data_IF_358834591582
#
_entry.id   IF_358834591582
#
_cell.length_a   1.000
_cell.length_b   1.000
_cell.length_c   1.000
_cell.angle_alpha   90.00
_cell.angle_beta   90.00
_cell.angle_gamma   90.00
#
_symmetry.space_group_name_H-M   'P 1'
#
loop_
_entity.id
_entity.type
_entity.pdbx_description
1 polymer ?
#
# COMPACT_ATOMS: atom_id res chain seq x y z
N UNK A 1 -22.69 -3.76 -21.18
CA UNK A 1 -22.61 -3.99 -19.72
C UNK A 1 -23.47 -5.55 -19.33
N UNK A 2 -22.75 -6.51 -18.72
CA UNK A 2 -23.18 -7.80 -18.47
C UNK A 2 -23.31 -7.81 -16.96
N UNK A 3 -24.50 -7.85 -16.55
CA UNK A 3 -25.15 -7.95 -15.15
C UNK A 3 -24.44 -9.81 -14.62
N UNK A 4 -23.16 -9.04 -14.18
CA UNK A 4 -22.07 -10.47 -13.41
C UNK A 4 -22.80 -10.78 -12.14
N UNK A 5 -23.80 -11.37 -12.02
CA UNK A 5 -24.27 -11.34 -10.45
C UNK A 5 -23.41 -12.00 -9.81
N UNK A 6 -22.63 -11.14 -8.94
CA UNK A 6 -21.78 -11.15 -7.48
C UNK A 6 -22.08 -11.69 -6.58
N UNK A 7 -21.59 -12.69 -6.18
CA UNK A 7 -22.14 -13.83 -5.08
C UNK A 7 -23.11 -12.99 -4.13
N UNK A 8 -24.29 -12.77 -3.79
CA UNK A 8 -25.19 -12.69 -3.02
C UNK A 8 -24.95 -13.03 -1.50
N UNK A 9 -24.30 -12.32 -0.63
CA UNK A 9 -23.80 -12.44 0.72
C UNK A 9 -25.06 -11.53 1.26
N UNK A 10 -25.99 -12.48 2.44
CA UNK A 10 -26.81 -12.20 3.38
C UNK A 10 -26.01 -10.53 3.66
N UNK A 11 -26.53 -9.49 3.30
CA UNK A 11 -25.87 -8.63 3.90
C UNK A 11 -26.77 -8.10 5.38
N UNK A 12 -28.03 -8.57 5.58
CA UNK A 12 -28.33 -8.17 7.17
C UNK A 12 -27.12 -8.77 8.22
N UNK A 13 -26.70 -10.15 7.60
CA UNK A 13 -25.44 -11.01 8.86
C UNK A 13 -24.28 -9.60 8.53
N UNK A 14 -23.65 -8.41 7.95
CA UNK A 14 -22.77 -7.83 7.80
C UNK A 14 -22.50 -7.37 9.00
N UNK A 15 -23.48 -6.88 9.95
CA UNK A 15 -23.71 -5.99 10.75
C UNK A 15 -22.82 -7.10 12.01
N UNK A 16 -23.02 -8.11 11.99
CA UNK A 16 -22.73 -9.20 12.79
C UNK A 16 -21.09 -9.52 12.82
N UNK A 17 -20.49 -9.60 11.18
CA UNK A 17 -18.83 -9.45 10.65
C UNK A 17 -18.52 -8.23 11.60
N UNK A 18 -18.92 -6.74 11.60
CA UNK A 18 -17.97 -5.86 12.08
C UNK A 18 -18.88 -5.00 13.02
N UNK A 19 -19.05 -5.05 13.74
CA UNK A 19 -19.24 -4.03 15.01
C UNK A 19 -18.30 -3.16 15.67
N UNK A 20 -18.69 -2.24 16.48
CA UNK A 20 -18.03 -0.88 17.11
C UNK A 20 -16.86 -1.25 17.49
N UNK A 21 -16.48 -2.64 18.17
CA UNK A 21 -15.67 -2.81 19.21
C UNK A 21 -14.91 -4.32 18.92
N UNK A 22 -15.47 -4.91 18.03
CA UNK A 22 -15.38 -6.25 17.51
C UNK A 22 -15.57 -6.80 15.60
N UNK A 23 -14.86 -7.64 15.60
CA UNK A 23 -15.45 -8.36 14.32
C UNK A 23 -15.54 -10.34 14.70
N UNK A 24 -15.89 -10.98 14.00
CA UNK A 24 -16.44 -11.75 13.53
C UNK A 24 -14.73 -13.07 13.05
N UNK A 25 -14.46 -13.93 13.50
CA UNK A 25 -13.58 -14.49 12.94
C UNK A 25 -13.86 -14.86 11.35
N UNK A 26 -14.82 -15.32 11.20
CA UNK A 26 -14.99 -15.80 9.76
C UNK A 26 -14.78 -14.66 8.88
N UNK A 27 -14.56 -13.36 9.56
CA UNK A 27 -13.56 -12.01 8.37
C UNK A 27 -12.50 -13.19 7.79
N UNK A 28 -11.87 -13.71 8.98
CA UNK A 28 -10.26 -14.26 7.99
C UNK A 28 -10.33 -15.13 7.92
N UNK A 29 -11.08 -16.01 7.44
CA UNK A 29 -11.03 -17.13 6.84
C UNK A 29 -12.42 -17.89 6.50
N UNK A 30 -13.81 -17.28 5.80
CA UNK A 30 -14.66 -17.62 5.54
C UNK A 30 -14.13 -17.10 3.80
N UNK A 31 -14.01 -18.43 2.85
CA UNK A 31 -14.15 -18.03 1.81
C UNK A 31 -14.92 -17.65 0.43
N UNK A 32 -16.59 -17.34 1.13
CA UNK A 32 -17.33 -16.72 0.16
C UNK A 32 -17.01 -15.74 0.79
N UNK A 33 -16.99 -15.27 2.07
CA UNK A 33 -16.87 -13.71 2.22
C UNK A 33 -15.69 -12.59 1.72
N UNK A 34 -14.87 -13.48 1.29
CA UNK A 34 -13.29 -13.59 0.38
C UNK A 34 -13.53 -13.29 -0.97
N UNK A 35 -14.68 -14.15 -1.67
CA UNK A 35 -14.84 -13.48 -2.64
C UNK A 35 -15.97 -12.45 -3.31
N UNK A 36 -16.50 -12.31 -2.23
CA UNK A 36 -17.68 -11.02 -2.02
C UNK A 36 -16.74 -9.83 -1.92
N UNK A 37 -15.89 -9.81 -0.98
CA UNK A 37 -14.57 -9.45 -0.78
C UNK A 37 -13.63 -8.68 -2.25
N UNK A 38 -13.39 -9.50 -2.84
CA UNK A 38 -12.65 -9.09 -3.72
C UNK A 38 -13.64 -8.39 -5.18
N UNK A 39 -14.72 -8.42 -5.16
CA UNK A 39 -15.77 -7.93 -6.15
C UNK A 39 -16.14 -6.51 -5.46
N UNK A 40 -16.55 -6.40 -4.18
CA UNK A 40 -16.86 -5.28 -3.57
C UNK A 40 -16.13 -4.06 -2.98
N UNK A 41 -15.06 -4.49 -2.94
CA UNK A 41 -13.76 -3.96 -2.51
C UNK A 41 -12.96 -3.63 -3.73
N UNK A 42 -11.88 -5.11 -3.83
CA UNK A 42 -11.07 -5.14 -4.90
C UNK A 42 -11.03 -4.35 -6.14
N UNK A 43 -12.32 -4.64 -6.75
CA UNK A 43 -12.89 -4.21 -7.55
C UNK A 43 -13.67 -3.11 -7.99
N UNK A 44 -14.00 -2.75 -6.72
CA UNK A 44 -14.98 -1.40 -7.27
C UNK A 44 -14.25 -0.17 -6.42
N UNK A 45 -13.09 -0.31 -5.80
CA UNK A 45 -12.58 0.96 -4.95
C UNK A 45 -11.32 1.28 -5.94
N UNK A 46 -10.26 2.15 -5.64
CA UNK A 46 -9.31 2.67 -6.23
C UNK A 46 -8.16 1.76 -5.00
N UNK A 47 -7.23 0.62 -5.92
CA UNK A 47 -6.55 0.15 -5.39
C UNK A 47 -4.59 0.99 -6.69
N UNK A 48 -3.96 0.83 -5.29
CA UNK A 48 -2.13 1.14 -5.35
C UNK A 48 -1.84 0.43 -6.27
N UNK A 49 -1.13 0.30 -7.92
CA UNK A 49 -0.45 -0.21 -8.60
C UNK A 49 1.06 -0.02 -9.05
N UNK A 50 1.12 1.33 -8.47
CA UNK A 50 2.61 1.14 -8.59
C UNK A 50 3.08 3.13 -8.18
N UNK A 51 4.26 3.26 -8.76
CA UNK A 51 4.56 4.52 -8.58
C UNK A 51 5.33 5.17 -9.84
N UNK A 52 5.41 6.34 -10.10
CA UNK A 52 5.86 6.81 -11.10
C UNK A 52 6.75 7.34 -11.11
N UNK A 53 8.02 7.23 -10.80
CA UNK A 53 9.44 6.59 -10.57
C UNK A 53 9.56 5.15 -10.98
N UNK A 54 8.60 4.28 -10.97
CA UNK A 54 8.89 2.85 -11.98
C UNK A 54 9.08 3.12 -13.26
N UNK A 55 8.46 4.47 -13.60
CA UNK A 55 7.94 4.50 -15.27
C UNK A 55 8.47 5.78 -15.38
N UNK A 56 9.32 6.04 -15.87
CA UNK A 56 10.27 7.41 -16.35
C UNK A 56 9.90 7.79 -17.33
N UNK A 57 9.79 6.97 -18.40
CA UNK A 57 10.38 6.92 -19.64
C UNK A 57 9.04 6.74 -20.35
N UNK A 58 8.43 7.27 -21.96
CA UNK A 58 7.73 6.67 -23.14
C UNK A 58 7.44 5.00 -23.07
N UNK A 59 7.27 4.33 -22.96
CA UNK A 59 6.79 2.94 -23.38
C UNK A 59 7.28 1.63 -21.95
N UNK A 60 7.70 2.80 -20.44
CA UNK A 60 7.93 2.15 -19.69
C UNK A 60 6.75 1.43 -18.89
N UNK A 61 6.84 -0.01 -18.73
CA UNK A 61 5.83 -0.89 -17.79
C UNK A 61 6.62 -1.25 -16.96
N UNK A 62 5.30 -1.81 -16.23
CA UNK A 62 5.15 -3.28 -14.83
C UNK A 62 4.22 -3.61 -14.82
N UNK A 63 4.00 -5.04 -14.71
CA UNK A 63 2.75 -5.41 -14.63
C UNK A 63 2.61 -6.13 -13.33
N UNK A 64 1.38 -5.84 -12.50
CA UNK A 64 1.16 -6.48 -11.37
C UNK A 64 -0.65 -6.68 -11.35
N UNK A 65 -1.14 -6.52 -10.27
CA UNK A 65 -2.36 -7.15 -9.95
C UNK A 65 -3.26 -6.48 -9.38
N UNK A 66 -4.87 -6.20 -9.65
CA UNK A 66 -5.52 -5.90 -8.68
C UNK A 66 -6.45 -7.15 -8.29
N UNK A 67 -6.48 -7.24 -7.02
CA UNK A 67 -6.89 -8.62 -6.30
C UNK A 67 -6.35 -9.68 -6.91
N UNK A 68 -7.18 -10.65 -7.86
CA UNK A 68 -6.40 -11.71 -8.70
C UNK A 68 -6.26 -11.34 -10.03
N UNK A 69 -7.04 -10.28 -10.86
CA UNK A 69 -6.53 -9.70 -12.50
C UNK A 69 -5.44 -9.15 -12.46
N UNK A 70 -4.99 -9.62 -13.36
CA UNK A 70 -3.60 -9.06 -13.77
C UNK A 70 -3.63 -7.94 -14.72
N UNK A 71 -2.72 -6.80 -14.90
CA UNK A 71 -2.95 -5.60 -14.79
C UNK A 71 -1.36 -4.67 -15.07
N UNK A 72 -1.24 -4.04 -16.29
CA UNK A 72 -0.33 -3.77 -17.13
C UNK A 72 -0.35 -2.13 -16.54
N UNK A 73 0.77 -1.58 -15.65
CA UNK A 73 0.73 -0.26 -15.53
C UNK A 73 2.08 0.46 -16.69
N UNK A 74 1.50 1.71 -17.60
CA UNK A 74 2.08 1.80 -18.51
C UNK A 74 2.30 3.71 -19.07
N UNK A 75 3.75 4.21 -18.65
CA UNK A 75 3.52 5.49 -19.73
C UNK A 75 3.38 5.37 -21.01
N UNK A 76 2.68 5.44 -21.43
CA UNK A 76 2.36 5.87 -22.70
C UNK A 76 3.19 6.88 -23.71
N UNK A 77 3.24 6.76 -25.55
CA UNK A 77 3.96 7.86 -26.17
C UNK A 77 3.74 9.74 -26.09
N UNK A 78 2.43 9.75 -25.19
CA UNK A 78 1.90 11.08 -24.75
C UNK A 78 2.11 11.19 -23.41
N UNK A 79 2.93 10.66 -22.56
CA UNK A 79 3.14 10.58 -21.32
C UNK A 79 2.07 10.49 -20.34
N UNK A 80 0.95 9.78 -20.32
CA UNK A 80 -0.28 9.61 -20.02
C UNK A 80 -0.06 8.60 -19.11
N UNK A 81 -0.48 8.17 -17.91
CA UNK A 81 -0.27 6.86 -17.79
C UNK A 81 -1.39 5.89 -17.82
N UNK A 82 -1.46 4.55 -18.27
CA UNK A 82 -2.60 3.12 -18.56
C UNK A 82 -2.57 2.64 -18.31
N UNK A 83 -3.54 2.06 -17.41
CA UNK A 83 -3.49 0.87 -17.23
C UNK A 83 -4.34 0.41 -17.09
N UNK A 84 -3.83 -0.98 -18.18
CA UNK A 84 -4.90 -1.93 -18.76
C UNK A 84 -4.93 -3.22 -18.53
N UNK A 85 -6.19 -4.03 -18.16
CA UNK A 85 -6.14 -5.39 -18.00
C UNK A 85 -5.63 -6.70 -19.19
N UNK A 86 -4.21 -6.71 -18.53
CA UNK A 86 -3.36 -7.75 -18.79
C UNK A 86 -3.97 -9.02 -19.46
N UNK A 87 -5.47 -8.68 -20.59
CA UNK A 87 -5.93 -9.91 -21.02
C UNK A 87 -6.52 -9.60 -22.61
N UNK A 88 -5.68 -10.21 -23.45
CA UNK A 88 -6.34 -10.36 -24.88
C UNK A 88 -7.52 -10.50 -25.10
N UNK A 89 -8.68 -9.37 -25.84
CA UNK A 89 -9.97 -9.63 -26.04
C UNK A 89 -10.47 -10.99 -26.91
N UNK A 90 -9.59 -11.20 -27.79
CA UNK A 90 -9.96 -12.65 -28.53
C UNK A 90 -9.91 -14.05 -28.01
N UNK A 91 -9.24 -14.67 -27.26
CA UNK A 91 -8.96 -16.19 -26.10
C UNK A 91 -8.46 -15.86 -24.44
N UNK A 92 -8.63 -14.53 -24.44
CA UNK A 92 -8.05 -14.09 -23.02
C UNK A 92 -6.67 -14.48 -22.52
N UNK A 93 -6.02 -14.87 -23.35
CA UNK A 93 -4.63 -14.70 -22.94
C UNK A 93 -4.10 -13.72 -22.51
N UNK A 94 -2.99 -13.51 -21.80
CA UNK A 94 -2.32 -12.46 -21.22
C UNK A 94 -1.39 -11.93 -22.29
N UNK A 95 -1.32 -10.46 -22.51
CA UNK A 95 -0.23 -9.90 -23.31
C UNK A 95 1.01 -9.40 -23.43
N UNK A 96 1.08 -9.53 -21.86
CA UNK A 96 2.29 -9.05 -21.47
C UNK A 96 2.98 -10.16 -20.30
N UNK A 97 4.11 -10.62 -20.36
CA UNK A 97 4.56 -11.94 -19.22
C UNK A 97 5.68 -10.78 -18.55
N UNK A 98 6.31 -9.68 -18.66
CA UNK A 98 7.42 -9.24 -18.32
C UNK A 98 6.49 -8.59 -17.19
N UNK A 99 7.96 -8.66 -15.88
CA UNK A 99 7.45 -7.84 -14.71
C UNK A 99 7.37 -6.70 -15.17
N UNK A 100 8.45 -6.11 -15.91
CA UNK A 100 8.72 -4.57 -15.93
C UNK A 100 9.19 -4.60 -17.60
N UNK A 101 9.52 -3.53 -17.83
CA UNK A 101 10.32 -3.44 -19.16
C UNK A 101 10.13 -1.95 -20.04
N UNK A 102 10.43 -1.95 -21.01
CA UNK A 102 10.36 -0.42 -22.46
C UNK A 102 9.45 -1.74 -23.25
N UNK A 103 8.08 -0.89 -24.10
CA UNK A 103 7.59 -1.25 -25.03
C UNK A 103 7.17 -0.40 -26.18
N UNK A 104 6.98 -0.91 -27.01
CA UNK A 104 5.81 0.15 -27.99
C UNK A 104 4.87 -0.32 -28.31
N UNK A 105 4.29 -1.59 -27.68
CA UNK A 105 2.65 -2.12 -27.68
C UNK A 105 3.05 -3.41 -27.18
N UNK A 106 1.73 -4.08 -27.53
CA UNK A 106 1.62 -5.68 -26.52
C UNK A 106 0.93 -6.49 -27.44
N UNK A 107 1.82 -7.58 -27.84
CA UNK A 107 1.56 -8.91 -28.79
C UNK A 107 1.13 -9.33 -28.16
N UNK A 108 -0.57 -10.20 -28.67
CA UNK A 108 -0.82 -11.68 -27.51
C UNK A 108 0.18 -12.67 -28.61
N UNK A 109 0.77 -13.60 -27.52
CA UNK A 109 1.68 -14.61 -28.02
C UNK A 109 0.51 -16.02 -28.44
N UNK A 110 -0.81 -15.71 -28.76
CA UNK A 110 -1.28 -16.56 -29.02
C UNK A 110 -1.80 -16.91 -30.62
N UNK A 111 -2.52 -15.29 -30.74
CA UNK A 111 -2.82 -15.00 -32.00
C UNK A 111 -2.46 -13.85 -32.78
N UNK A 112 -1.16 -13.27 -32.35
CA UNK A 112 -0.86 -12.30 -32.83
C UNK A 112 -1.38 -10.89 -32.75
N UNK A 113 -2.74 -10.80 -32.18
CA UNK A 113 -3.29 -9.74 -32.17
C UNK A 113 -2.42 -8.28 -31.07
N UNK A 114 -2.13 -7.13 -31.60
CA UNK A 114 -1.01 -5.84 -31.48
C UNK A 114 -2.14 -4.89 -31.02
N UNK A 115 -1.46 -4.25 -29.49
CA UNK A 115 -2.32 -3.31 -29.14
C UNK A 115 -1.32 -2.58 -28.48
N UNK A 116 -1.48 -1.25 -28.67
CA UNK A 116 -0.26 0.21 -28.44
C UNK A 116 -0.66 0.32 -27.16
N UNK A 117 -0.06 1.03 -26.30
CA UNK A 117 0.12 1.31 -25.01
C UNK A 117 -1.49 1.83 -24.60
N UNK A 118 -1.72 2.54 -25.34
CA UNK A 118 -3.26 3.03 -24.77
C UNK A 118 -4.40 1.73 -24.61
N UNK A 119 -4.28 0.81 -24.85
CA UNK A 119 -5.05 -0.54 -25.15
C UNK A 119 -5.47 -0.82 -26.22
N UNK A 120 -5.58 0.26 -27.48
CA UNK A 120 -6.07 0.66 -29.18
C UNK A 120 -5.73 -0.86 -29.40
N UNK A 121 -6.71 -1.80 -29.97
CA UNK A 121 -6.34 -2.83 -30.89
C UNK A 121 -5.52 -2.68 -32.16
N UNK A 122 -4.66 -2.43 -32.58
CA UNK A 122 -3.39 -1.79 -34.15
C UNK A 122 -3.81 -3.05 -34.72
N UNK A 123 -3.35 -4.22 -34.83
CA UNK A 123 -3.62 -5.20 -35.53
C UNK A 123 -4.01 -6.52 -35.38
N UNK A 124 -4.27 -7.23 -36.06
CA UNK A 124 -4.86 -8.50 -35.98
C UNK A 124 -4.54 -9.28 -37.02
N UNK A 125 -4.02 -10.54 -37.25
CA UNK A 125 -3.94 -11.27 -38.70
C UNK A 125 -4.93 -11.54 -39.27
N UNK A 126 -4.73 -12.24 -40.52
CA UNK A 126 -6.12 -12.29 -41.18
C UNK A 126 -7.84 -11.53 -40.74
N UNK A 127 -7.57 -10.29 -40.97
CA UNK A 127 -8.75 -9.68 -40.57
C UNK A 127 -10.01 -9.08 -41.54
N UNK A 128 -9.78 -9.75 -42.76
CA UNK A 128 -11.38 -10.27 -43.66
C UNK A 128 -11.96 -11.45 -43.12
N UNK A 129 -11.58 -11.80 -41.96
CA UNK A 129 -12.44 -12.84 -40.91
C UNK A 129 -13.06 -11.86 -39.95
N UNK A 130 -13.11 -10.72 -39.90
CA UNK A 130 -13.71 -9.86 -39.21
C UNK A 130 -14.67 -9.12 -39.91
N UNK A 131 -14.73 -8.77 -41.20
CA UNK A 131 -15.79 -8.52 -42.01
C UNK A 131 -17.43 -8.11 -42.21
N UNK A 132 -18.05 -7.55 -41.61
CA UNK A 132 -19.50 -7.18 -41.21
C UNK A 132 -19.56 -8.18 -39.83
N UNK A 133 -18.60 -8.42 -38.82
CA UNK A 133 -18.92 -8.79 -38.04
C UNK A 133 -18.79 -8.31 -36.94
N UNK A 134 -17.27 -7.27 -36.62
CA UNK A 134 -16.93 -6.25 -35.77
C UNK A 134 -15.84 -5.63 -36.19
N UNK A 135 -15.71 -3.88 -35.51
CA UNK A 135 -14.58 -3.28 -35.63
C UNK A 135 -13.30 -3.46 -35.45
N UNK A 136 -11.83 -3.13 -35.21
CA UNK A 136 -11.17 -3.35 -34.51
C UNK A 136 -10.97 -2.42 -33.41
N UNK A 137 -12.12 -1.06 -33.47
CA UNK A 137 -12.46 0.21 -32.56
C UNK A 137 -12.85 -0.68 -31.56
N UNK A 138 -13.90 -1.77 -31.58
CA UNK A 138 -14.92 -1.95 -30.55
C UNK A 138 -14.07 -3.51 -29.30
N UNK A 139 -12.51 -3.05 -29.83
CA UNK A 139 -12.06 -4.69 -29.83
C UNK A 139 -10.68 -4.19 -28.31
N UNK A 140 -10.88 -2.94 -27.61
CA UNK A 140 -9.61 -2.59 -27.20
C UNK A 140 -8.91 -3.19 -26.04
N UNK A 141 -7.68 -3.41 -25.48
CA UNK A 141 -7.89 -3.88 -24.17
C UNK A 141 -8.39 -3.22 -23.50
N UNK A 142 -9.38 -3.47 -21.79
CA UNK A 142 -9.95 -3.04 -20.96
C UNK A 142 -9.34 -2.19 -20.46
N UNK A 143 -9.24 -0.91 -20.00
CA UNK A 143 -8.77 0.25 -20.07
C UNK A 143 -9.48 0.35 -18.59
N UNK A 144 -8.63 0.33 -17.08
CA UNK A 144 -8.97 0.69 -15.63
C UNK A 144 -8.98 2.41 -16.08
N UNK A 145 -10.01 2.90 -14.95
CA UNK A 145 -9.89 3.49 -14.50
C UNK A 145 -8.28 4.40 -13.51
N UNK A 146 -7.59 5.36 -14.05
CA UNK A 146 -6.74 5.82 -13.33
C UNK A 146 -6.62 7.25 -12.80
N UNK A 147 -5.87 7.42 -11.37
CA UNK A 147 -5.68 8.20 -10.61
C UNK A 147 -4.31 8.22 -10.28
N UNK A 148 -3.70 9.71 -10.16
CA UNK A 148 -2.62 9.80 -9.40
C UNK A 148 -2.02 11.03 -8.73
N UNK A 149 -1.97 10.97 -7.69
CA UNK A 149 -1.51 11.63 -6.48
C UNK A 149 -0.11 11.59 -5.33
N UNK A 150 0.66 12.40 -6.08
CA UNK A 150 2.22 12.73 -5.68
C UNK A 150 2.97 11.67 -5.75
N UNK A 151 3.01 10.98 -7.63
CA UNK A 151 3.36 10.08 -8.00
C UNK A 151 2.65 8.57 -7.64
N UNK A 152 1.90 8.57 -6.46
CA UNK A 152 1.30 7.09 -6.64
C UNK A 152 0.08 7.25 -7.38
N UNK A 153 0.33 6.05 -8.25
CA UNK A 153 -0.59 5.36 -9.03
C UNK A 153 -1.77 4.72 -8.98
N UNK A 154 -3.10 4.98 -8.57
CA UNK A 154 -4.41 4.34 -8.27
C UNK A 154 -5.17 3.95 -9.97
N UNK A 155 -5.51 2.26 -9.96
CA UNK A 155 -6.62 2.42 -11.16
C UNK A 155 -8.04 1.21 -10.15
N UNK A 156 -8.94 1.65 -10.76
CA UNK A 156 -10.12 1.11 -10.38
C UNK A 156 -11.09 0.26 -11.78
N UNK A 157 -11.27 -0.59 -11.57
CA UNK A 157 -12.35 -1.44 -13.20
C UNK A 157 -13.81 -0.95 -12.06
N UNK A 158 -14.11 -0.11 -11.46
CA UNK A 158 -15.47 0.93 -11.46
C UNK A 158 -15.47 2.38 -12.52
N UNK A 159 -15.24 2.34 -14.07
CA UNK A 159 -15.15 3.83 -14.35
C UNK A 159 -16.67 5.11 -13.56
N UNK A 160 -17.48 4.83 -13.04
CA UNK A 160 -18.02 5.54 -12.21
C UNK A 160 -18.03 5.83 -11.00
N UNK A 161 -16.19 5.47 -10.24
CA UNK A 161 -15.79 5.47 -8.65
C UNK A 161 -15.68 7.10 -8.80
N UNK A 162 -15.87 7.17 -7.49
CA UNK A 162 -15.59 8.73 -7.02
C UNK A 162 -14.06 9.35 -7.47
N UNK A 163 -13.57 10.87 -7.79
CA UNK A 163 -12.23 11.05 -7.83
C UNK A 163 -11.56 10.73 -6.78
N UNK A 164 -9.97 10.21 -7.24
CA UNK A 164 -9.14 9.98 -6.22
C UNK A 164 -8.87 10.72 -5.34
N UNK A 165 -9.12 11.98 -5.47
CA UNK A 165 -9.02 12.85 -4.15
C UNK A 165 -9.92 12.80 -3.07
N UNK A 166 -10.59 12.87 -3.58
CA UNK A 166 -11.90 12.06 -2.58
C UNK A 166 -11.71 10.92 -2.00
N UNK A 167 -11.50 9.93 -2.84
CA UNK A 167 -11.59 9.20 -1.90
C UNK A 167 -9.95 8.83 -1.11
N UNK A 168 -9.20 9.75 -1.54
CA UNK A 168 -8.09 9.56 -0.33
C UNK A 168 -8.27 11.03 0.52
N UNK A 169 -9.03 11.71 0.48
CA UNK A 169 -9.66 12.67 1.84
C UNK A 169 -8.91 13.27 2.53
N UNK A 170 -8.85 12.77 4.08
CA UNK A 170 -8.20 12.88 4.79
C UNK A 170 -6.42 12.57 5.04
N UNK A 171 -6.44 11.54 4.05
CA UNK A 171 -4.73 10.95 3.98
C UNK A 171 -3.95 11.69 2.95
N UNK A 172 -4.56 12.79 2.39
CA UNK A 172 -3.67 13.65 1.25
C UNK A 172 -2.75 14.14 2.25
N UNK A 173 -2.49 15.05 3.31
CA UNK A 173 -1.68 15.96 3.81
C UNK A 173 -0.72 14.92 4.51
N UNK A 174 -0.89 13.84 4.78
CA UNK A 174 -0.15 12.55 5.46
C UNK A 174 0.67 12.41 4.06
N UNK A 175 0.22 12.08 2.96
CA UNK A 175 1.00 11.82 1.58
C UNK A 175 1.94 12.85 1.61
N UNK A 176 1.61 13.89 1.02
CA UNK A 176 2.70 15.36 1.12
C UNK A 176 3.39 15.34 2.03
N UNK A 177 3.10 15.38 3.58
CA UNK A 177 4.30 14.72 4.44
C UNK A 177 5.12 13.60 4.30
N UNK A 178 5.08 12.88 3.85
CA UNK A 178 5.46 11.42 3.76
C UNK A 178 6.53 11.65 2.59
N UNK A 179 6.09 12.08 1.27
CA UNK A 179 6.77 12.36 0.43
C UNK A 179 7.88 13.62 0.43
N UNK A 180 7.80 14.40 1.56
CA UNK A 180 8.93 15.03 1.59
C UNK A 180 10.02 14.39 2.12
N UNK A 181 10.56 12.85 2.54
CA UNK A 181 11.55 11.93 2.71
C UNK A 181 12.55 12.15 1.93
N UNK A 182 12.10 12.52 0.70
CA UNK A 182 13.06 12.80 -0.44
C UNK A 182 14.52 14.01 -0.42
N UNK A 183 14.11 14.38 0.93
CA UNK A 183 15.59 15.65 1.49
C UNK A 183 15.77 16.55 0.83
N UNK A 184 14.65 17.12 0.05
CA UNK A 184 15.12 17.54 -1.45
C UNK A 184 15.52 17.74 -2.58
N UNK A 185 15.84 15.80 -2.99
CA UNK A 185 15.28 15.12 -4.20
C UNK A 185 14.06 14.44 -4.23
N UNK A 186 13.64 14.02 -5.71
CA UNK A 186 12.17 13.27 -5.70
C UNK A 186 12.57 12.00 -4.72
N UNK A 187 11.41 11.29 -4.96
CA UNK A 187 11.36 9.60 -3.73
C UNK A 187 11.39 8.94 -5.70
N UNK A 188 12.06 8.05 -5.11
CA UNK A 188 11.78 6.89 -6.12
C UNK A 188 11.90 5.48 -5.67
N UNK A 189 10.92 4.64 -6.01
CA UNK A 189 10.97 3.35 -5.87
C UNK A 189 12.52 2.39 -5.75
N UNK A 190 12.96 1.77 -5.35
CA UNK A 190 14.74 1.23 -4.91
C UNK A 190 14.82 0.39 -4.55
N UNK A 191 14.05 -0.84 -5.62
CA UNK A 191 13.78 -2.25 -5.30
C UNK A 191 12.72 -2.84 -4.41
N UNK A 192 12.18 -3.92 -4.58
CA UNK A 192 11.22 -4.61 -4.06
C UNK A 192 11.99 -6.28 -3.31
N UNK A 193 10.90 -6.17 -2.40
CA UNK A 193 11.05 -8.21 -1.85
C UNK A 193 9.45 -8.07 -1.82
N UNK A 194 9.30 -9.82 -2.14
CA UNK A 194 7.73 -10.07 -1.76
C UNK A 194 7.70 -11.33 -1.24
N UNK A 195 6.82 -11.75 -0.35
CA UNK A 195 6.96 -12.75 0.48
C UNK A 195 5.31 -13.33 0.66
N UNK A 196 5.16 -14.72 1.09
CA UNK A 196 3.41 -14.82 1.15
C UNK A 196 3.86 -15.02 3.12
N UNK A 197 2.31 -14.88 3.92
CA UNK A 197 1.92 -15.45 5.04
C UNK A 197 1.10 -15.96 4.40
N UNK A 198 0.63 -17.62 5.34
CA UNK A 198 -0.94 -17.93 5.74
C UNK A 198 -1.81 -16.95 6.74
N UNK A 199 -2.18 -16.29 5.78
CA UNK A 199 -3.35 -15.23 6.37
C UNK A 199 -4.40 -14.45 5.71
N UNK A 200 -5.31 -13.92 6.03
CA UNK A 200 -6.15 -13.15 5.08
C UNK A 200 -5.15 -11.62 5.49
N UNK A 201 -5.74 -10.84 4.18
CA UNK A 201 -5.46 -9.49 4.18
C UNK A 201 -5.72 -8.72 5.17
N UNK A 202 -6.57 -8.79 5.90
CA UNK A 202 -7.00 -7.63 6.61
C UNK A 202 -6.27 -8.08 8.01
N UNK A 203 -5.49 -8.73 8.23
CA UNK A 203 -4.53 -8.89 9.03
C UNK A 203 -3.20 -7.84 9.39
N UNK A 204 -2.70 -8.18 8.20
CA UNK A 204 -1.36 -7.37 7.61
C UNK A 204 -2.36 -5.79 7.63
N UNK A 205 -3.45 -4.99 7.11
CA UNK A 205 -4.09 -3.71 6.91
C UNK A 205 -3.65 -3.34 7.99
N UNK A 206 -4.65 -4.00 9.13
CA UNK A 206 -4.56 -3.73 10.69
C UNK A 206 -3.10 -3.58 11.20
N UNK A 207 -2.47 -4.46 11.63
CA UNK A 207 -1.60 -4.32 11.86
C UNK A 207 -0.08 -3.19 11.58
N UNK A 208 -0.69 -1.86 10.46
CA UNK A 208 0.26 -1.20 9.93
C UNK A 208 0.52 -0.06 10.99
N UNK A 209 -0.87 0.29 11.72
CA UNK A 209 -1.20 1.14 12.30
C UNK A 209 -1.55 0.14 13.80
N UNK A 210 -1.31 -0.60 14.31
CA UNK A 210 -1.16 -1.30 15.53
C UNK A 210 0.08 -1.11 16.37
N UNK A 211 0.57 -0.17 16.59
CA UNK A 211 1.76 0.57 17.71
C UNK A 211 1.90 -0.51 19.02
N UNK A 212 0.79 -1.15 18.87
CA UNK A 212 0.85 -1.47 20.75
C UNK A 212 1.35 -3.42 20.88
N UNK A 213 1.41 -3.39 19.31
CA UNK A 213 2.68 -5.11 18.87
C UNK A 213 3.94 -4.64 19.47
N UNK A 214 4.15 -3.33 18.37
CA UNK A 214 5.71 -3.46 17.96
C UNK A 214 6.56 -3.90 19.24
N UNK A 215 6.64 -2.95 20.40
CA UNK A 215 7.63 -3.23 21.73
C UNK A 215 7.59 -4.73 22.10
N UNK A 216 6.77 -5.67 21.59
CA UNK A 216 7.07 -7.17 21.81
C UNK A 216 7.47 -8.35 21.06
N UNK A 217 6.78 -7.98 19.64
CA UNK A 217 6.86 -8.63 18.42
C UNK A 217 8.11 -8.42 17.64
N UNK A 218 8.83 -7.73 17.70
CA UNK A 218 10.21 -6.56 17.80
C UNK A 218 11.09 -7.13 18.52
N UNK A 219 11.54 -7.56 19.78
CA UNK A 219 11.89 -7.76 20.54
C UNK A 219 13.22 -8.17 20.40
N UNK A 220 13.27 -9.12 19.36
CA UNK A 220 14.66 -9.72 18.63
C UNK A 220 15.21 -8.35 18.03
N UNK A 221 14.86 -7.30 17.25
CA UNK A 221 14.86 -6.43 16.32
C UNK A 221 15.70 -5.19 17.41
N UNK A 222 14.70 -4.98 18.53
CA UNK A 222 15.21 -4.19 19.33
C UNK A 222 17.06 -4.27 20.24
N UNK A 223 17.17 -5.15 20.03
CA UNK A 223 18.46 -5.98 20.60
C UNK A 223 19.60 -6.02 19.60
N UNK A 224 19.20 -5.55 18.23
CA UNK A 224 20.06 -5.88 17.44
C UNK A 224 20.71 -4.45 16.97
N UNK A 225 20.00 -3.43 17.99
CA UNK A 225 20.24 -1.83 17.59
C UNK A 225 20.79 -1.44 19.11
N UNK A 226 20.92 -0.01 18.73
CA UNK A 226 21.77 1.09 19.60
C UNK A 226 20.46 1.56 20.92
N UNK A 227 20.97 1.40 22.07
CA UNK A 227 19.66 1.36 22.86
C UNK A 227 19.14 2.59 22.90
N UNK A 228 19.96 3.59 22.03
CA UNK A 228 19.40 5.08 21.87
C UNK A 228 18.53 5.48 20.93
N UNK A 229 18.51 4.40 19.43
CA UNK A 229 17.45 4.07 18.90
C UNK A 229 16.55 3.58 19.69
N UNK A 230 16.45 1.95 19.90
CA UNK A 230 15.31 1.08 20.43
C UNK A 230 14.59 2.52 21.49
N UNK A 231 14.86 3.11 22.89
CA UNK A 231 14.55 4.14 23.37
C UNK A 231 13.45 5.21 22.53
N UNK A 232 14.00 5.51 21.32
CA UNK A 232 13.18 6.75 20.30
C UNK A 232 12.42 5.80 19.36
N UNK A 233 12.67 4.92 19.47
CA UNK A 233 11.23 4.44 18.46
C UNK A 233 9.80 3.90 19.54
N UNK A 234 10.78 3.06 20.88
CA UNK A 234 9.34 2.81 21.76
C UNK A 234 8.89 4.26 22.71
N UNK A 235 9.60 5.17 22.22
CA UNK A 235 8.60 6.33 23.54
C UNK A 235 7.17 6.76 23.12
N UNK A 236 6.79 6.70 22.05
CA UNK A 236 5.46 6.50 21.67
C UNK A 236 4.22 5.56 22.67
N UNK A 237 5.14 4.51 23.44
CA UNK A 237 4.15 3.83 24.12
C UNK A 237 3.90 4.50 25.00
N UNK A 238 4.34 5.78 26.32
CA UNK A 238 4.46 6.82 27.03
C UNK A 238 4.05 8.43 26.88
N UNK A 239 4.27 8.54 25.33
CA UNK A 239 4.23 10.12 24.71
C UNK A 239 2.89 10.29 24.52
N UNK A 240 2.34 11.18 25.14
CA UNK A 240 1.33 11.95 25.21
C UNK A 240 1.02 12.65 24.11
N UNK A 241 2.01 12.82 23.11
CA UNK A 241 1.70 13.24 22.12
C UNK A 241 2.18 12.55 20.99
N UNK A 242 1.79 10.86 21.03
CA UNK A 242 1.69 9.73 20.13
C UNK A 242 0.41 9.67 19.71
N UNK A 243 -0.62 9.44 18.28
CA UNK A 243 -1.46 9.83 17.93
C UNK A 243 -1.80 8.61 17.25
N UNK A 244 -3.09 7.81 17.01
CA UNK A 244 -3.57 7.00 16.09
C UNK A 244 -5.19 8.19 15.20
N UNK A 245 -5.32 7.96 14.41
CA UNK A 245 -6.51 8.79 13.63
C UNK A 245 -7.31 8.15 12.59
N UNK A 246 -8.50 7.93 12.62
CA UNK A 246 -9.78 7.84 11.46
C UNK A 246 -9.29 8.76 10.73
N UNK A 247 -9.14 8.60 9.53
CA UNK A 247 -9.05 9.59 8.34
C UNK A 247 -9.94 10.03 7.52
N UNK A 248 -11.09 8.56 7.27
CA UNK A 248 -12.25 8.67 6.75
C UNK A 248 -11.67 7.87 5.15
N UNK A 249 -12.96 6.81 4.86
CA UNK A 249 -12.84 5.99 3.79
C UNK A 249 -12.00 4.69 4.19
N UNK A 250 -11.87 4.09 5.12
CA UNK A 250 -11.25 3.23 5.75
C UNK A 250 -9.56 3.29 5.89
N UNK A 251 -9.14 4.95 5.97
CA UNK A 251 -7.60 5.08 6.09
C UNK A 251 -7.26 5.31 7.41
N UNK A 252 -6.25 5.13 7.78
CA UNK A 252 -6.01 5.46 8.75
C UNK A 252 -4.10 5.53 9.54
N UNK A 253 -3.86 6.19 10.62
CA UNK A 253 -2.60 6.89 10.99
C UNK A 253 -2.29 6.55 12.12
N UNK A 254 -1.00 6.30 12.23
CA UNK A 254 -0.61 6.14 13.79
C UNK A 254 0.76 6.68 13.77
N UNK A 255 0.84 7.53 14.27
CA UNK A 255 2.50 8.71 14.34
C UNK A 255 2.92 8.01 15.84
N UNK A 256 4.27 7.52 15.76
CA UNK A 256 5.11 6.99 16.44
C UNK A 256 6.23 8.30 16.94
N UNK A 257 6.32 8.85 16.24
CA UNK A 257 7.82 10.17 16.45
C UNK A 257 7.10 11.45 16.15
N UNK A 258 6.54 11.80 17.01
CA UNK A 258 5.72 13.58 16.51
C UNK A 258 7.04 14.17 15.93
N UNK A 259 7.99 14.32 16.25
CA UNK A 259 8.94 15.09 16.00
C UNK A 259 9.66 14.89 14.30
N UNK A 260 9.29 13.92 13.95
CA UNK A 260 9.92 13.39 12.78
C UNK A 260 8.00 13.55 12.20
N UNK A 261 7.37 14.22 11.80
CA UNK A 261 5.93 14.06 11.22
C UNK A 261 6.45 14.73 10.02
N UNK A 262 6.84 16.09 9.97
CA UNK A 262 7.60 16.83 8.81
C UNK A 262 8.67 16.93 8.95
N UNK A 263 9.77 16.61 8.12
CA UNK A 263 10.85 16.17 7.55
C UNK A 263 11.56 18.11 7.37
N UNK A 264 10.53 18.51 6.99
CA UNK A 264 11.26 19.76 6.83
C UNK A 264 11.38 20.78 7.83
N UNK A 265 10.52 20.59 8.75
CA UNK A 265 10.71 21.05 10.41
C UNK A 265 12.41 20.35 10.66
N UNK A 266 12.90 20.92 11.44
CA UNK A 266 14.31 21.48 12.23
C UNK A 266 14.16 21.86 12.91
N UNK A 267 13.88 20.98 14.48
CA UNK A 267 14.15 21.18 15.61
C UNK A 267 15.24 21.73 16.59
N UNK A 268 16.37 21.30 15.92
CA UNK A 268 17.70 21.76 15.73
C UNK A 268 18.48 20.58 16.94
N UNK A 269 17.60 19.64 17.09
CA UNK A 269 18.06 18.57 17.76
C UNK A 269 19.19 17.63 17.51
N UNK A 270 20.22 17.08 17.98
CA UNK A 270 22.01 16.67 17.43
C UNK A 270 21.44 15.49 16.61
N UNK A 271 22.02 15.45 15.73
CA UNK A 271 22.05 13.97 14.68
C UNK A 271 22.23 12.93 15.15
N UNK A 272 21.49 11.76 14.98
CA UNK A 272 22.06 10.59 15.62
C UNK A 272 23.15 10.05 15.91
N UNK A 273 24.39 9.63 16.93
CA UNK A 273 25.77 9.56 16.72
C UNK A 273 26.08 8.30 15.93
N UNK A 274 25.24 7.43 15.11
CA UNK A 274 25.20 6.08 14.43
C UNK A 274 25.78 6.92 12.90
N UNK A 275 25.03 8.02 12.55
CA UNK A 275 24.95 8.92 11.68
C UNK A 275 26.11 9.79 11.33
N UNK A 276 26.79 9.93 12.24
CA UNK A 276 27.98 10.66 12.52
C UNK A 276 29.08 10.53 11.09
N UNK A 277 29.77 9.19 11.08
CA UNK A 277 30.43 9.12 9.82
C UNK A 277 30.00 9.36 8.36
N UNK A 278 28.59 9.23 8.33
CA UNK A 278 27.66 9.57 6.99
C UNK A 278 27.63 10.65 7.29
N UNK A 279 27.31 11.42 7.81
CA UNK A 279 27.16 13.21 8.34
C UNK A 279 28.55 14.06 7.85
N UNK A 280 29.40 13.62 8.18
CA UNK A 280 31.19 13.77 7.85
C UNK A 280 30.87 13.47 6.31
N UNK A 281 30.67 12.26 5.62
CA UNK A 281 31.32 12.58 4.26
C UNK A 281 30.70 13.26 3.75
N UNK A 282 29.07 13.34 4.21
CA UNK A 282 28.22 14.29 3.25
C UNK A 282 28.64 15.64 3.21
N UNK A 283 29.21 15.83 4.61
CA UNK A 283 29.62 17.60 4.54
C UNK A 283 30.67 18.20 3.70
N UNK A 284 31.45 16.97 3.06
CA UNK A 284 32.45 17.35 2.04
C UNK A 284 31.88 18.19 0.86
N UNK A 285 30.68 17.73 0.46
CA UNK A 285 30.33 18.22 -0.72
C UNK A 285 28.72 19.06 -0.39
N UNK A 286 28.02 18.83 0.52
CA UNK A 286 26.65 19.30 1.05
C UNK A 286 27.03 20.42 2.26
N UNK A 287 26.15 21.41 2.32
CA UNK A 287 25.96 22.85 3.26
C UNK A 287 25.45 22.21 4.26
N UNK A 288 25.62 22.60 5.95
CA UNK A 288 24.81 21.80 6.89
C UNK A 288 23.83 21.60 6.63
N UNK A 289 22.77 22.54 6.94
CA UNK A 289 21.48 22.13 6.69
C UNK A 289 21.23 20.96 5.60
N UNK A 290 21.79 20.76 4.58
CA UNK A 290 21.66 20.01 3.54
C UNK A 290 21.87 18.55 4.10
N UNK A 291 22.88 18.51 4.64
CA UNK A 291 23.30 17.16 5.69
C UNK A 291 22.07 17.34 6.75
N UNK A 292 22.02 17.52 7.44
CA UNK A 292 21.03 17.47 8.47
C UNK A 292 19.75 16.89 7.97
N UNK A 293 19.22 17.63 7.18
CA UNK A 293 17.78 17.21 5.65
C UNK A 293 18.16 15.92 5.65
N UNK A 294 19.08 15.77 4.86
CA UNK A 294 19.70 14.13 4.31
C UNK A 294 19.61 12.61 5.39
N UNK A 295 20.12 13.33 6.32
CA UNK A 295 20.30 12.19 7.65
C UNK A 295 19.07 12.17 8.49
N UNK A 296 18.60 13.21 8.53
CA UNK A 296 16.82 13.10 9.30
C UNK A 296 16.04 11.95 8.66
N UNK A 297 16.36 12.36 7.34
CA UNK A 297 15.33 11.53 6.57
C UNK A 297 15.62 10.19 6.44
N UNK A 298 16.98 9.75 7.35
CA UNK A 298 17.56 8.36 6.78
C UNK A 298 16.31 6.87 7.44
N UNK A 299 15.61 7.46 7.82
CA UNK A 299 14.65 6.49 8.52
C UNK A 299 13.23 6.37 8.44
N UNK A 300 13.03 7.50 7.64
CA UNK A 300 11.53 8.04 6.69
C UNK A 300 10.76 8.87 7.63
N UNK A 301 9.69 9.30 7.86
CA UNK A 301 8.33 9.68 8.57
C UNK A 301 7.96 8.95 9.95
N UNK A 302 7.64 9.61 10.37
CA UNK A 302 8.00 9.60 12.05
C UNK A 302 6.09 8.66 12.04
N UNK A 303 5.76 8.08 11.42
CA UNK A 303 3.89 7.68 11.06
C UNK A 303 4.37 6.48 10.04
N UNK A 304 3.21 5.58 10.35
CA UNK A 304 2.49 4.63 9.78
C UNK A 304 1.51 5.00 8.65
N UNK A 305 0.86 5.43 7.52
CA UNK A 305 -0.52 5.44 7.07
C UNK A 305 -0.86 4.37 6.17
N UNK A 306 -2.12 4.03 6.36
CA UNK A 306 -2.71 2.62 5.72
C UNK A 306 -3.96 3.64 4.85
N UNK A 307 -3.80 3.35 3.97
CA UNK A 307 -4.34 3.76 2.25
C UNK A 307 -5.29 2.00 1.78
N UNK A 308 -6.13 1.81 2.49
CA UNK A 308 -7.24 1.23 2.64
C UNK A 308 -7.71 1.11 1.04
N UNK A 309 -7.34 0.13 0.90
CA UNK A 309 -7.61 -1.44 1.24
C UNK A 309 -5.87 -2.08 0.78
N UNK A 310 -5.25 -1.21 0.24
CA UNK A 310 -3.93 -2.40 0.20
C UNK A 310 -2.56 -1.65 0.08
N UNK A 311 -2.55 -0.53 -0.09
CA UNK A 311 -0.93 0.03 0.40
C UNK A 311 -0.88 0.83 1.95
N UNK A 312 0.44 0.36 2.37
CA UNK A 312 0.38 1.19 3.49
C UNK A 312 1.81 2.02 3.26
N UNK A 313 1.73 3.54 3.44
CA UNK A 313 3.06 4.40 4.00
C UNK A 313 4.18 3.96 5.40
N UNK A 314 4.96 3.79 5.54
CA UNK A 314 5.67 3.11 6.85
C UNK A 314 6.91 3.46 6.52
N UNK A 315 7.22 4.24 7.46
CA UNK A 315 8.93 4.85 7.37
C UNK A 315 9.60 5.32 6.04
N UNK A 316 10.50 4.82 5.72
CA UNK A 316 10.83 5.27 4.67
C UNK A 316 10.71 4.13 3.90
N UNK A 317 9.49 3.54 3.20
CA UNK A 317 8.89 2.13 2.55
C UNK A 317 7.41 1.99 2.17
N UNK A 318 7.04 1.65 0.95
CA UNK A 318 6.00 1.53 0.78
C UNK A 318 5.57 -0.14 1.12
N UNK A 319 4.82 -0.69 2.14
CA UNK A 319 4.16 -2.19 1.93
C UNK A 319 2.90 -2.16 1.06
N UNK A 320 2.52 -2.99 0.52
CA UNK A 320 1.74 -3.30 -0.58
C UNK A 320 0.82 -4.87 -0.29
N UNK A 321 -0.30 -4.78 -0.04
CA UNK A 321 -0.57 -6.07 0.38
C UNK A 321 -1.53 -6.46 -0.88
N UNK A 322 -1.55 -7.79 -1.43
CA UNK A 322 -1.75 -8.45 -2.28
C UNK A 322 -3.02 -9.39 -1.74
N UNK A 323 -4.42 -9.92 -1.64
CA UNK A 323 -5.02 -10.95 -1.12
C UNK A 323 -4.89 -11.69 -2.12
N UNK A 324 -4.51 -13.32 -1.88
CA UNK A 324 -5.05 -14.51 -2.67
C UNK A 324 -5.80 -14.87 -2.74
N UNK A 325 -6.24 -15.49 -1.37
CA UNK A 325 -7.19 -16.59 -0.89
C UNK A 325 -7.64 -15.53 0.31
N UNK A 326 -8.78 -16.49 1.09
CA UNK A 326 -9.11 -15.99 2.42
C UNK A 326 -8.18 -16.55 3.38
N UNK A 327 -6.99 -17.28 3.48
CA UNK A 327 -6.03 -18.12 4.08
C UNK A 327 -4.67 -17.43 3.50
N UNK A 328 -4.39 -16.84 2.76
CA UNK A 328 -3.25 -16.45 2.10
C UNK A 328 -3.07 -15.16 1.29
N UNK A 329 -2.14 -14.43 1.91
CA UNK A 329 -1.74 -12.91 1.49
C UNK A 329 -0.02 -12.87 0.93
N UNK A 330 -0.28 -11.82 -0.17
CA UNK A 330 1.40 -11.68 -0.90
C UNK A 330 1.91 -10.17 -0.51
N UNK A 331 2.96 -10.05 0.44
CA UNK A 331 3.24 -8.41 0.77
C UNK A 331 4.54 -8.53 -0.26
N UNK A 332 4.45 -6.87 -0.75
CA UNK A 332 5.28 -6.81 -1.35
C UNK A 332 5.79 -5.16 -0.87
N UNK A 333 7.33 -5.27 -0.16
CA UNK A 333 7.78 -3.89 0.53
C UNK A 333 8.81 -3.44 -0.90
N UNK A 334 8.38 -2.09 -0.94
CA UNK A 334 9.77 -1.48 -1.73
C UNK A 334 10.47 -0.45 -0.85
N UNK A 335 10.86 -0.52 -1.18
CA UNK A 335 12.24 0.45 0.00
C UNK A 335 12.45 1.91 -1.28
N UNK A 336 11.92 2.91 -0.66
CA UNK A 336 12.27 4.14 -1.22
C UNK A 336 13.55 4.70 -1.00
N UNK A 337 13.84 5.69 -2.06
CA UNK A 337 15.24 6.19 -2.47
C UNK A 337 15.35 7.73 -2.50
N UNK A 338 16.10 8.61 -2.49
CA UNK A 338 16.48 10.04 -3.10
C UNK A 338 16.70 9.71 -4.61
N UNK A 339 16.20 10.26 -5.72
CA UNK A 339 16.26 10.23 -7.01
C UNK A 339 17.00 11.74 -7.33
N UNK A 340 18.43 11.03 -7.67
CA UNK A 340 19.62 11.86 -7.97
C UNK A 340 20.57 12.68 -6.64
N UNK A 341 19.66 11.95 -5.69
CA UNK A 341 20.69 12.42 -4.16
C UNK A 341 21.84 11.33 -3.92
N UNK A 342 22.71 11.56 -2.42
CA UNK A 342 23.65 10.88 -2.90
C UNK A 342 23.30 9.31 -2.17
N UNK A 343 24.88 8.90 -3.48
CA UNK A 343 24.41 7.46 -3.33
C UNK A 343 24.90 6.41 -1.87
N UNK A 344 25.77 7.25 -1.21
CA UNK A 344 25.99 6.68 0.23
C UNK A 344 24.57 6.91 1.15
N UNK A 345 24.06 8.03 1.45
CA UNK A 345 23.04 8.05 1.83
C UNK A 345 21.25 7.17 1.17
N UNK A 346 21.78 6.87 0.41
CA UNK A 346 20.48 6.08 -0.78
C UNK A 346 21.07 4.28 -0.05
N UNK A 347 22.24 4.37 0.01
CA UNK A 347 22.82 3.08 0.12
C UNK A 347 22.67 2.87 2.10
N UNK A 348 22.97 3.75 2.83
CA UNK A 348 22.14 3.73 4.05
C UNK A 348 21.12 3.52 4.84
N UNK A 349 20.23 4.47 3.58
CA UNK A 349 18.68 4.15 3.80
C UNK A 349 17.72 2.51 2.88
N UNK A 350 18.79 2.19 2.30
CA UNK A 350 18.78 0.16 1.84
C UNK A 350 19.13 -0.88 3.28
N UNK A 351 20.40 -0.22 3.95
CA UNK A 351 20.79 -1.17 4.87
C UNK A 351 19.83 -0.90 5.88
N UNK A 352 19.25 0.47 6.16
CA UNK A 352 18.12 0.30 7.27
C UNK A 352 16.76 -0.29 6.72
N UNK A 353 16.51 -0.51 5.70
CA UNK A 353 15.36 -1.20 5.21
C UNK A 353 15.89 -2.56 5.26
N UNK A 354 16.75 -2.82 4.90
CA UNK A 354 17.63 -4.53 4.69
C UNK A 354 17.13 -4.81 6.42
N UNK A 355 17.60 -3.71 6.93
CA UNK A 355 17.68 -4.98 8.68
C UNK A 355 16.57 -4.97 8.87
N UNK A 356 15.55 -4.29 8.61
CA UNK A 356 14.43 -4.49 9.50
C UNK A 356 13.18 -4.96 8.67
N UNK A 357 13.12 -4.52 7.41
CA UNK A 357 12.08 -4.94 6.84
C UNK A 357 12.18 -5.46 5.18
N UNK A 358 13.56 -6.22 5.25
CA UNK A 358 14.08 -7.05 4.13
C UNK A 358 13.96 -7.86 4.16
N UNK A 359 14.47 -9.13 3.12
CA UNK A 359 14.04 -10.52 2.69
C UNK A 359 14.84 -11.46 3.93
N UNK A 360 15.66 -10.69 4.88
CA UNK A 360 16.29 -11.39 5.52
C UNK A 360 16.46 -10.24 6.88
N UNK A 361 15.74 -9.36 7.07
CA UNK A 361 15.66 -8.32 8.11
C UNK A 361 14.59 -9.13 9.44
N UNK A 362 14.42 -8.19 10.52
CA UNK A 362 14.16 -8.66 11.87
C UNK A 362 12.42 -8.89 11.84
N UNK A 363 12.08 -8.24 11.28
CA UNK A 363 10.47 -7.18 11.06
C UNK A 363 9.35 -8.10 10.34
N UNK A 364 10.01 -8.71 8.84
CA UNK A 364 8.99 -9.04 8.47
C UNK A 364 8.88 -10.24 8.62
N UNK A 365 10.04 -11.37 9.31
CA UNK A 365 9.55 -12.90 9.97
C UNK A 365 8.91 -12.53 11.48
N UNK A 366 9.35 -12.21 12.36
CA UNK A 366 8.46 -11.42 13.73
C UNK A 366 6.72 -11.22 13.32
N UNK A 367 6.89 -10.54 12.10
CA UNK A 367 5.54 -10.02 12.10
C UNK A 367 4.23 -11.20 11.54
N UNK A 368 4.94 -11.99 10.31
CA UNK A 368 4.13 -12.83 9.54
C UNK A 368 3.99 -14.02 10.43
N UNK A 369 5.23 -14.24 11.65
CA UNK A 369 4.47 -15.47 12.16
C UNK A 369 3.71 -15.31 13.71
N UNK A 370 3.31 -13.56 13.59
CA UNK A 370 2.19 -13.03 14.72
C UNK A 370 0.88 -13.22 13.60
N UNK A 371 0.92 -12.95 12.08
CA UNK A 371 -0.08 -12.95 11.63
C UNK A 371 -0.60 -14.54 11.24
N UNK A 372 0.33 -15.38 10.87
CA UNK A 372 -0.38 -16.80 10.76
C UNK A 372 -1.05 -17.76 12.71
N UNK A 373 -0.25 -16.92 13.35
CA UNK A 373 -0.78 -17.33 14.71
C UNK A 373 -2.21 -16.72 14.73
N UNK A 374 -2.88 -15.80 14.63
CA UNK A 374 -3.89 -14.99 14.24
C UNK A 374 -4.79 -15.68 13.76
N UNK A 375 -3.88 -16.31 12.56
CA UNK A 375 -5.00 -16.75 11.57
C UNK A 375 -5.62 -18.05 12.02
N UNK A 376 -4.59 -19.27 12.16
CA UNK A 376 -4.44 -20.33 13.39
C UNK A 376 -5.86 -20.01 14.37
N UNK A 377 -5.46 -18.80 14.98
CA UNK A 377 -6.29 -18.46 16.09
C UNK A 377 -7.90 -18.71 15.39
N UNK A 378 -8.16 -17.48 14.48
CA UNK A 378 -9.20 -17.66 14.11
C UNK A 378 -10.11 -18.22 13.95
N UNK A 379 -9.70 -19.87 13.11
CA UNK A 379 -10.21 -21.07 13.21
C UNK A 379 -10.70 -21.58 13.92
N UNK A 380 -10.13 -20.99 15.72
CA UNK A 380 -10.66 -22.22 16.74
C UNK A 380 -12.16 -20.75 17.45
N UNK A 381 -12.46 -21.44 17.65
CA UNK A 381 -13.98 -20.69 18.08
C UNK A 381 -14.83 -19.77 17.34
N UNK A 382 -15.61 -20.62 16.20
CA UNK A 382 -16.49 -19.49 14.99
C UNK A 382 -17.07 -18.22 15.73
N UNK A 383 -17.88 -18.53 16.99
CA UNK A 383 -18.80 -17.86 17.56
C UNK A 383 -17.94 -16.61 19.21
N UNK A 384 -16.57 -17.03 18.71
CA UNK A 384 -16.06 -15.67 19.81
C UNK A 384 -15.20 -14.89 18.88
N UNK A 385 -15.52 -13.34 19.12
CA UNK A 385 -15.69 -12.65 18.80
C UNK A 385 -13.68 -12.11 18.88
N UNK A 386 -13.47 -11.60 17.75
CA UNK A 386 -12.12 -10.82 17.78
C UNK A 386 -11.81 -9.28 18.11
N UNK A 387 -11.30 -8.95 19.41
CA UNK A 387 -11.71 -7.73 19.82
C UNK A 387 -11.00 -6.62 19.29
N UNK A 388 -11.79 -5.51 18.64
CA UNK A 388 -10.92 -4.02 18.43
C UNK A 388 -11.57 -2.86 19.17
N UNK A 389 -11.34 -3.23 20.73
CA UNK A 389 -12.03 -2.62 21.96
C UNK A 389 -10.77 -1.89 22.40
N UNK A 390 -9.82 -1.18 22.22
CA UNK A 390 -8.70 -0.96 23.10
C UNK A 390 -9.25 0.88 22.43
N UNK A 391 -8.41 1.52 23.41
CA UNK A 391 -8.95 2.77 23.32
C UNK A 391 -10.41 3.38 23.14
N UNK A 392 -11.71 2.84 23.31
CA UNK A 392 -12.58 3.26 23.35
C UNK A 392 -12.94 4.24 24.33
N UNK A 393 -12.46 3.96 25.31
CA UNK A 393 -12.67 5.38 26.52
C UNK A 393 -11.90 6.40 26.76
N UNK A 394 -10.76 6.42 25.39
CA UNK A 394 -10.24 7.65 25.57
C UNK A 394 -10.15 7.75 24.18
N UNK A 395 -11.14 7.37 23.21
CA UNK A 395 -10.95 8.07 21.77
C UNK A 395 -12.15 9.27 21.62
N UNK A 396 -11.36 10.68 21.70
CA UNK A 396 -11.96 11.67 21.15
C UNK A 396 -11.67 11.95 19.45
N UNK A 397 -12.69 13.43 19.37
CA UNK A 397 -12.69 13.98 17.84
C UNK A 397 -11.79 15.58 17.71
N UNK A 398 -10.82 15.12 16.97
CA UNK A 398 -9.88 15.97 16.66
C UNK A 398 -10.52 17.36 16.03
N UNK A 399 -10.42 18.47 16.04
CA UNK A 399 -10.50 19.87 15.70
C UNK A 399 -11.20 19.78 14.16
N UNK A 400 -10.33 18.98 13.28
CA UNK A 400 -11.36 18.75 11.61
C UNK A 400 -12.02 17.68 11.82
N UNK A 401 -12.58 17.25 12.88
CA UNK A 401 -13.65 15.66 13.05
C UNK A 401 -12.74 14.22 13.25
N UNK A 402 -12.08 14.28 12.84
CA UNK A 402 -11.03 12.73 12.69
C UNK A 402 -11.10 12.54 14.15
N UNK A 403 -11.45 11.08 14.23
CA UNK A 403 -11.76 10.24 15.33
C UNK A 403 -10.08 10.10 15.83
N UNK A 404 -9.76 10.38 16.84
CA UNK A 404 -7.86 10.34 17.52
C UNK A 404 -8.00 9.50 18.69
N UNK A 405 -7.31 8.48 18.97
CA UNK A 405 -6.39 8.21 20.68
C UNK A 405 -5.02 8.22 20.16
N UNK A 406 -4.70 7.67 21.66
CA UNK A 406 -3.47 7.24 22.18
C UNK A 406 -2.98 6.74 20.48
N UNK A 407 -1.25 6.36 20.16
CA UNK A 407 -1.00 5.36 19.10
C UNK A 407 -1.63 4.27 19.32
N UNK A 408 -0.96 3.84 20.71
CA UNK A 408 -1.47 2.46 20.76
C UNK A 408 -2.75 1.55 20.34
N UNK A 409 -4.10 2.88 20.47
CA UNK A 409 -4.99 2.15 20.37
C UNK A 409 -5.74 1.68 19.35
N UNK A 410 -6.75 1.37 19.04
CA UNK A 410 -7.65 0.83 17.55
C UNK A 410 -8.60 1.34 17.02
N UNK A 411 -8.24 2.96 17.06
CA UNK A 411 -9.04 4.02 16.45
C UNK A 411 -8.74 3.88 14.94
N UNK A 412 -7.52 3.67 14.50
CA UNK A 412 -7.21 3.23 12.91
C UNK A 412 -7.83 1.94 12.30
N UNK A 413 -8.08 0.62 13.23
CA UNK A 413 -8.38 -0.34 13.11
C UNK A 413 -9.94 -0.35 12.89
N UNK A 414 -10.68 0.36 13.55
CA UNK A 414 -11.94 0.38 13.58
C UNK A 414 -12.90 1.22 12.72
N UNK A 415 -11.75 2.23 11.90
CA UNK A 415 -11.88 2.70 10.45
C UNK A 415 -12.27 1.97 9.18
N UNK A 416 -11.14 1.00 9.28
CA UNK A 416 -10.94 0.14 7.97
C UNK A 416 -11.93 -0.58 8.27
N UNK A 417 -12.58 -1.34 9.32
CA UNK A 417 -13.62 -2.24 9.06
C UNK A 417 -14.77 -1.72 9.11
N UNK A 418 -15.21 -0.22 9.72
CA UNK A 418 -16.56 0.12 9.12
C UNK A 418 -16.47 0.81 7.91
N UNK A 419 -15.36 1.00 6.84
CA UNK A 419 -15.22 1.49 5.45
C UNK A 419 -15.52 -0.21 4.74
N UNK A 420 -14.80 -0.86 5.42
CA UNK A 420 -15.47 -2.72 4.74
C UNK A 420 -16.66 -2.63 4.90
N UNK A 421 -17.61 -3.08 6.38
CA UNK A 421 -18.74 -2.49 6.40
C UNK A 421 -20.08 -2.04 5.32
N UNK A 422 -19.23 -0.49 5.18
CA UNK A 422 -19.91 0.17 4.17
C UNK A 422 -19.88 -0.28 2.48
N UNK A 423 -18.37 -0.90 2.00
CA UNK A 423 -18.55 -1.26 1.33
C UNK A 423 -19.37 -2.99 0.62
N UNK A 424 -19.17 -3.67 1.85
CA UNK A 424 -19.77 -4.78 1.89
C UNK A 424 -21.75 -4.34 1.47
N UNK A 425 -22.02 -3.44 2.34
CA UNK A 425 -23.73 -3.14 2.42
C UNK A 425 -23.87 -2.73 0.99
N UNK A 426 -22.96 -2.66 0.19
CA UNK A 426 -23.37 -1.37 -1.87
C UNK A 426 -24.02 -3.07 -2.09
N UNK A 427 -24.29 -2.81 -2.85
CA UNK A 427 -24.99 -4.08 -4.18
C UNK A 427 -24.22 -3.58 -5.13
#
# INVERSE_FOLDING_TARGET
MSDISYQTIDTRALHGFAQPDRIAPAMYHDPALFEAELDRIFYRTWIWVAHESELPNPGDFITTTIGRQPVIVVRDKTGEINVLQNRCRHRGATVCESHKGNAKGFTCPYHSWSYALDGTLRALPYGDGYEGVCEKGDLPLVKLRVGVYQGLIFASFNDAIEPLEDFLGGAKPWIDLFMKQGAGYPIKANGEHKFKFKGNWKIQLENTTDLYHFPVVHKSWMKSIDDETAAAITSFMTSEDAFCRALGNGHSLAVLMPELIDLDEDDGAPLPERFAPLAAKLAERHAPDEVRRIVRSLMGVGFNLNLFPNLALSMAFFRVLRPISANETEIRHVALAMDGGPDEANRERLRIHEHFQGPFGFGSPDDAEAWERVQRGAHAGPDVPILVNRGLNRETTAANGEKTAHATDETGMREAYQQWRKMMEQQ
#
